data_IF_513999676886
#
_entry.id   IF_513999676886
#
_cell.length_a   1.000
_cell.length_b   1.000
_cell.length_c   1.000
_cell.angle_alpha   90.00
_cell.angle_beta   90.00
_cell.angle_gamma   90.00
#
_symmetry.space_group_name_H-M   'P 1'
#
loop_
_entity.id
_entity.type
_entity.pdbx_description
1 polymer ?
#
# COMPACT_ATOMS: atom_id res chain seq x y z
N UNK A 1 -19.89 -10.04 17.36
CA UNK A 1 -19.92 -11.05 16.61
C UNK A 1 -18.17 -10.76 16.29
N UNK A 2 -17.96 -12.37 16.39
CA UNK A 2 -16.81 -12.71 16.22
C UNK A 2 -16.22 -12.33 14.63
N UNK A 3 -14.91 -11.81 14.38
CA UNK A 3 -14.45 -11.79 13.07
C UNK A 3 -14.03 -12.78 13.04
N UNK A 4 -14.72 -13.12 11.39
CA UNK A 4 -14.20 -14.37 10.69
C UNK A 4 -13.04 -14.09 9.82
N UNK A 5 -12.23 -15.04 10.13
CA UNK A 5 -11.04 -14.38 10.08
C UNK A 5 -9.87 -14.08 10.79
N UNK A 6 -10.01 -14.13 12.47
CA UNK A 6 -9.13 -13.79 13.00
C UNK A 6 -7.52 -15.34 13.08
N UNK A 7 -6.72 -14.42 12.79
CA UNK A 7 -5.62 -15.17 12.49
C UNK A 7 -4.96 -15.67 13.38
N UNK A 8 -4.97 -16.90 13.84
CA UNK A 8 -4.56 -17.68 14.62
C UNK A 8 -2.32 -18.29 14.60
N UNK A 9 -2.37 -17.96 15.63
CA UNK A 9 -0.91 -18.29 16.04
C UNK A 9 -0.15 -19.96 15.76
N UNK A 10 0.19 -19.89 14.54
CA UNK A 10 0.78 -21.37 14.88
C UNK A 10 1.43 -22.29 16.04
N UNK A 11 2.23 -21.33 16.58
CA UNK A 11 2.88 -22.06 17.71
C UNK A 11 2.48 -21.77 19.05
N UNK A 12 1.55 -21.03 19.40
CA UNK A 12 1.01 -20.64 20.78
C UNK A 12 -0.76 -21.47 20.31
N UNK A 13 -1.38 -21.35 19.82
CA UNK A 13 -2.49 -21.47 19.23
C UNK A 13 -3.71 -20.28 19.70
N UNK A 14 -3.49 -19.38 20.01
CA UNK A 14 -3.37 -17.72 20.80
C UNK A 14 -4.31 -17.05 18.84
N UNK A 15 -5.10 -16.12 19.49
CA UNK A 15 -5.69 -15.25 18.05
C UNK A 15 -4.69 -13.99 17.77
N UNK A 16 -4.30 -14.66 16.90
CA UNK A 16 -3.11 -13.01 16.76
C UNK A 16 -3.82 -11.62 16.38
N UNK A 17 -5.00 -11.42 16.39
CA UNK A 17 -5.53 -10.32 16.54
C UNK A 17 -7.19 -10.60 16.91
N UNK A 18 -7.36 -10.17 17.97
CA UNK A 18 -9.06 -10.28 18.58
C UNK A 18 -9.68 -8.66 18.09
N UNK A 19 -10.19 -9.50 16.70
CA UNK A 19 -11.35 -8.36 16.31
C UNK A 19 -12.75 -8.54 16.58
N UNK A 20 -13.17 -7.66 16.77
CA UNK A 20 -15.28 -7.96 16.42
C UNK A 20 -15.71 -6.33 15.75
N UNK A 21 -16.93 -6.57 15.27
CA UNK A 21 -17.46 -5.33 14.41
C UNK A 21 -18.72 -5.72 14.75
N UNK A 22 -19.50 -4.05 14.62
CA UNK A 22 -20.77 -3.61 14.87
C UNK A 22 -21.41 -2.68 14.09
N UNK A 23 -22.22 -2.58 13.67
CA UNK A 23 -23.63 -1.54 13.45
C UNK A 23 -24.05 -0.65 13.94
N UNK A 24 -24.31 0.25 13.62
CA UNK A 24 -25.66 1.07 13.91
C UNK A 24 -26.06 2.27 13.31
N UNK A 25 -27.35 2.59 13.20
CA UNK A 25 -27.49 3.37 11.89
C UNK A 25 -27.32 4.96 12.85
N UNK A 26 -26.45 5.61 11.83
CA UNK A 26 -26.17 6.74 13.06
C UNK A 26 -26.57 8.03 11.84
N UNK A 27 -26.97 8.98 12.56
CA UNK A 27 -27.04 10.58 11.25
C UNK A 27 -26.10 11.52 11.59
N UNK A 28 -25.05 11.52 10.71
CA UNK A 28 -24.14 12.37 10.93
C UNK A 28 -24.82 13.96 10.75
N UNK A 29 -24.00 14.83 10.63
CA UNK A 29 -24.39 16.56 10.56
C UNK A 29 -26.22 16.40 10.64
N UNK A 30 -26.16 15.93 12.29
CA UNK A 30 -28.07 16.13 12.18
C UNK A 30 -28.55 17.66 12.61
N UNK A 31 -27.42 18.38 12.82
CA UNK A 31 -27.73 19.68 13.16
C UNK A 31 -27.28 20.81 12.13
N UNK A 32 -27.39 20.35 10.56
CA UNK A 32 -27.64 21.10 9.49
C UNK A 32 -28.53 21.00 8.63
N UNK A 33 -28.03 21.73 7.75
CA UNK A 33 -29.94 21.68 6.54
C UNK A 33 -29.51 20.32 6.00
N UNK A 34 -28.82 19.41 5.52
CA UNK A 34 -28.39 18.27 5.18
C UNK A 34 -28.04 16.96 5.59
N UNK A 35 -28.29 16.82 6.37
CA UNK A 35 -28.65 15.58 7.34
C UNK A 35 -28.37 14.31 6.73
N UNK A 36 -27.14 13.53 7.23
CA UNK A 36 -27.32 12.04 6.21
C UNK A 36 -27.39 10.60 7.19
N UNK A 37 -28.04 9.80 7.56
CA UNK A 37 -28.28 8.91 7.99
C UNK A 37 -27.87 7.95 6.91
N UNK A 38 -26.88 6.55 7.56
CA UNK A 38 -26.68 5.49 7.25
C UNK A 38 -25.88 4.69 8.19
N UNK A 39 -25.06 3.57 7.67
CA UNK A 39 -24.28 2.67 8.51
C UNK A 39 -23.27 3.03 9.29
N UNK A 40 -23.27 3.26 10.63
CA UNK A 40 -22.12 3.54 10.90
C UNK A 40 -21.49 2.10 11.79
N UNK A 41 -20.09 1.38 11.22
CA UNK A 41 -19.79 0.28 11.08
C UNK A 41 -18.55 0.55 12.43
N UNK A 42 -18.03 -0.01 12.85
CA UNK A 42 -17.38 -0.32 14.34
C UNK A 42 -16.59 -1.02 14.50
N UNK A 43 -14.90 -1.45 13.96
CA UNK A 43 -14.79 -2.59 13.81
C UNK A 43 -13.65 -2.11 15.32
N UNK A 44 -13.83 -2.59 16.44
CA UNK A 44 -12.37 -3.05 17.68
C UNK A 44 -11.79 -3.85 17.73
N UNK A 45 -10.36 -3.71 18.00
CA UNK A 45 -8.91 -4.60 17.51
C UNK A 45 -8.32 -5.01 19.35
N UNK A 46 -8.47 -5.53 20.38
CA UNK A 46 -7.58 -5.99 21.35
C UNK A 46 -6.19 -5.65 21.09
N UNK A 47 -5.68 -4.35 21.81
CA UNK A 47 -4.48 -3.94 21.85
C UNK A 47 -3.85 -4.95 22.97
N UNK A 48 -3.24 -6.18 22.27
CA UNK A 48 -2.23 -7.18 22.94
C UNK A 48 -0.85 -6.85 23.21
N UNK A 49 -0.64 -5.13 23.16
CA UNK A 49 0.72 -4.64 23.29
C UNK A 49 1.11 -4.40 24.89
N UNK A 50 -0.44 -4.06 25.12
CA UNK A 50 -0.69 -3.91 26.97
C UNK A 50 -1.21 -4.89 27.41
N UNK A 51 0.15 -5.82 27.97
CA UNK A 51 -0.24 -6.67 29.37
C UNK A 51 -1.02 -6.49 30.63
N UNK A 52 -0.35 -4.79 30.47
CA UNK A 52 -0.17 -4.59 32.18
C UNK A 52 -1.27 -3.80 32.53
N UNK A 53 -2.06 -3.93 31.27
CA UNK A 53 -3.30 -2.89 31.76
C UNK A 53 -4.35 -3.77 32.45
N UNK A 54 -4.60 -3.53 33.57
CA UNK A 54 -6.34 -3.72 34.33
C UNK A 54 -7.29 -4.51 33.79
N UNK A 55 -7.83 -3.66 32.69
CA UNK A 55 -8.45 -4.04 31.85
C UNK A 55 -8.30 -3.93 30.47
N UNK A 56 -8.92 -4.91 29.31
CA UNK A 56 -8.69 -4.91 27.82
C UNK A 56 -8.96 -3.67 27.44
N UNK A 57 -7.60 -3.11 26.70
CA UNK A 57 -7.67 -2.20 26.23
C UNK A 57 -7.80 -2.17 24.56
N UNK A 58 -9.10 -1.57 23.96
CA UNK A 58 -9.30 -1.46 22.38
C UNK A 58 -8.94 -0.51 21.83
N UNK A 59 -8.40 -0.88 20.49
CA UNK A 59 -8.40 0.46 19.66
C UNK A 59 -9.95 0.55 18.91
N UNK A 60 -10.63 0.97 18.13
CA UNK A 60 -11.87 1.51 17.58
C UNK A 60 -11.55 2.48 16.05
N UNK A 61 -11.91 1.36 14.96
CA UNK A 61 -11.42 2.00 13.66
C UNK A 61 -13.37 2.25 13.52
N UNK A 62 -14.08 3.07 13.04
CA UNK A 62 -15.24 3.64 13.06
C UNK A 62 -14.83 4.16 11.52
N UNK A 63 -16.22 3.59 10.53
CA UNK A 63 -16.29 4.29 9.30
C UNK A 63 -17.92 4.45 8.95
N UNK A 64 -18.11 5.06 8.51
CA UNK A 64 -19.85 5.51 7.82
C UNK A 64 -20.08 4.86 6.51
N UNK A 65 -20.89 4.44 6.28
CA UNK A 65 -21.03 3.63 4.62
C UNK A 65 -22.30 3.40 4.32
N UNK A 66 -23.08 3.57 3.55
CA UNK A 66 -23.88 3.12 2.77
C UNK A 66 -24.32 1.61 1.96
N UNK A 67 -22.96 1.09 2.16
CA UNK A 67 -23.06 0.04 1.59
C UNK A 67 -24.18 -1.16 1.83
N UNK A 68 -24.59 -1.81 0.82
CA UNK A 68 -25.93 -3.02 1.81
C UNK A 68 -25.27 -4.66 1.87
N UNK A 69 -24.02 -4.32 1.86
CA UNK A 69 -22.81 -5.84 2.43
C UNK A 69 -23.41 -5.89 3.47
N UNK A 70 -23.06 -7.30 3.99
CA UNK A 70 -23.35 -7.71 5.39
C UNK A 70 -22.01 -6.77 6.25
N UNK A 71 -22.16 -6.26 7.70
CA UNK A 71 -21.13 -5.89 8.27
C UNK A 71 -20.28 -6.37 8.46
N UNK A 72 -19.19 -7.65 8.15
CA UNK A 72 -18.11 -8.36 8.19
C UNK A 72 -17.41 -7.90 6.52
N UNK A 73 -18.26 -7.89 5.85
CA UNK A 73 -18.14 -7.49 4.40
C UNK A 73 -17.67 -6.57 4.23
N UNK A 74 -18.93 -5.22 4.77
CA UNK A 74 -18.38 -4.17 4.45
C UNK A 74 -16.90 -3.65 5.19
N UNK A 75 -16.78 -4.38 6.42
CA UNK A 75 -15.40 -3.32 7.13
C UNK A 75 -14.38 -4.50 5.92
N UNK A 76 -14.21 -5.30 5.34
CA UNK A 76 -13.43 -6.20 4.80
C UNK A 76 -12.99 -5.56 3.72
N UNK A 77 -14.27 -4.81 2.64
CA UNK A 77 -14.16 -3.95 1.74
C UNK A 77 -13.72 -2.60 2.21
N UNK A 78 -14.00 -2.32 3.08
CA UNK A 78 -13.41 -0.75 3.70
C UNK A 78 -11.57 -0.84 3.77
N UNK A 79 -11.35 -2.19 4.57
CA UNK A 79 -10.05 -2.38 4.76
C UNK A 79 -8.95 -2.27 3.59
N UNK A 80 -9.60 -2.86 2.44
CA UNK A 80 -9.17 -3.04 1.09
C UNK A 80 -9.00 -1.51 0.55
N UNK A 81 -9.39 -0.38 0.76
CA UNK A 81 -9.24 0.84 0.60
C UNK A 81 -7.76 1.45 1.26
N UNK A 82 -7.62 0.55 2.22
CA UNK A 82 -6.30 1.68 3.06
C UNK A 82 -5.17 1.31 2.06
N UNK A 83 -4.96 0.77 1.31
CA UNK A 83 -4.07 0.67 0.04
C UNK A 83 -3.92 1.59 -0.84
N UNK A 84 -5.08 2.65 -0.72
CA UNK A 84 -4.96 4.26 -1.52
C UNK A 84 -4.42 4.93 -0.81
N UNK A 85 -4.36 5.04 0.47
CA UNK A 85 -3.30 5.94 1.92
C UNK A 85 -1.89 5.75 1.20
N UNK A 86 -1.35 3.75 1.24
CA UNK A 86 -0.19 3.65 1.15
C UNK A 86 -0.10 4.52 -0.37
N UNK A 87 -1.01 4.25 -1.52
CA UNK A 87 -0.22 4.72 -2.92
C UNK A 87 0.07 6.24 -2.70
N UNK A 88 -1.17 6.97 -1.73
CA UNK A 88 -1.04 8.57 -1.60
C UNK A 88 -0.02 8.84 -1.18
N UNK A 89 0.53 8.57 -0.05
CA UNK A 89 1.54 8.70 0.77
C UNK A 89 2.56 8.37 0.31
N UNK A 90 2.96 7.49 -0.80
CA UNK A 90 4.25 6.93 -1.54
C UNK A 90 4.35 8.26 -3.24
N UNK A 91 3.13 8.69 -3.36
CA UNK A 91 3.05 9.75 -4.17
C UNK A 91 3.77 11.04 -3.24
N UNK A 92 3.10 11.36 -2.19
CA UNK A 92 2.87 12.56 -1.27
C UNK A 92 4.25 12.28 -0.74
N UNK A 93 5.02 11.15 -0.30
CA UNK A 93 6.46 11.53 0.15
C UNK A 93 7.86 11.85 -1.19
N UNK A 94 6.66 11.60 -2.08
CA UNK A 94 8.30 11.69 -3.61
C UNK A 94 7.93 12.60 -4.22
N UNK A 95 7.11 12.33 -5.73
CA UNK A 95 7.24 13.39 -6.95
C UNK A 95 6.31 14.54 -6.70
N UNK A 96 5.45 14.24 -5.73
CA UNK A 96 4.16 15.20 -4.85
C UNK A 96 4.93 15.82 -3.96
N UNK A 97 5.97 15.68 -2.77
CA UNK A 97 7.04 16.45 -1.98
C UNK A 97 6.78 18.03 -2.30
N UNK A 98 6.83 18.56 -3.45
CA UNK A 98 6.81 19.65 -4.39
C UNK A 98 6.24 19.75 -5.36
N UNK A 99 5.52 20.75 -5.85
CA UNK A 99 4.49 21.39 -6.65
C UNK A 99 5.65 21.96 -7.70
N UNK A 100 6.15 21.53 -8.58
CA UNK A 100 6.91 22.71 -9.56
C UNK A 100 6.64 23.64 -10.25
N UNK A 101 5.83 24.12 -10.05
CA UNK A 101 5.32 25.43 -10.85
C UNK A 101 3.80 26.07 -9.57
N UNK A 102 3.73 27.48 -9.94
CA UNK A 102 2.71 28.22 -9.68
C UNK A 102 1.32 28.15 -10.46
N UNK A 103 1.44 27.45 -11.34
CA UNK A 103 0.12 26.86 -13.12
C UNK A 103 -0.25 25.57 -12.48
N UNK A 104 -1.89 26.44 -12.35
CA UNK A 104 -2.39 24.76 -11.93
C UNK A 104 -1.93 23.53 -13.27
N UNK A 105 -2.31 24.14 -14.48
CA UNK A 105 -2.39 23.46 -15.66
C UNK A 105 -0.98 22.41 -15.15
N UNK A 106 0.24 22.69 -14.92
CA UNK A 106 1.78 22.48 -15.01
C UNK A 106 1.61 21.51 -13.60
N UNK A 107 1.03 21.49 -12.88
CA UNK A 107 0.59 21.14 -11.72
C UNK A 107 0.01 19.87 -12.06
N UNK A 108 -0.89 19.36 -12.77
CA UNK A 108 -2.19 18.93 -13.14
C UNK A 108 -1.03 18.12 -14.04
N UNK A 109 -0.22 17.82 -14.89
CA UNK A 109 0.55 17.58 -15.52
C UNK A 109 1.82 16.85 -15.04
N UNK A 110 2.49 17.59 -14.16
CA UNK A 110 3.05 16.49 -13.20
C UNK A 110 2.61 15.47 -12.20
N UNK A 111 1.18 15.97 -11.76
CA UNK A 111 0.54 15.34 -10.65
C UNK A 111 0.40 13.63 -11.84
N UNK A 112 0.13 13.53 -13.05
CA UNK A 112 -0.08 12.39 -13.88
C UNK A 112 1.34 12.01 -14.38
N UNK A 113 2.42 12.28 -14.24
CA UNK A 113 3.78 11.76 -14.21
C UNK A 113 4.08 11.52 -13.09
N UNK A 114 3.46 11.69 -11.90
CA UNK A 114 3.58 10.98 -10.46
C UNK A 114 3.47 9.71 -10.77
N UNK A 115 1.59 9.46 -10.90
CA UNK A 115 0.87 8.43 -10.85
C UNK A 115 1.67 7.50 -11.77
N UNK A 116 1.97 8.05 -13.47
CA UNK A 116 2.77 6.87 -14.11
C UNK A 116 3.86 6.60 -13.08
N UNK A 117 4.58 7.17 -13.09
CA UNK A 117 5.80 7.17 -12.58
C UNK A 117 5.97 5.71 -11.25
N UNK A 118 4.66 5.86 -10.24
CA UNK A 118 4.24 5.11 -8.99
C UNK A 118 3.87 4.13 -9.75
N UNK A 119 2.92 3.92 -10.88
CA UNK A 119 2.34 2.47 -11.42
C UNK A 119 4.12 1.83 -12.08
N UNK A 120 4.71 2.30 -12.63
CA UNK A 120 6.16 2.00 -13.13
C UNK A 120 6.93 1.35 -11.77
N UNK A 121 7.35 1.94 -10.93
CA UNK A 121 7.74 1.35 -9.81
C UNK A 121 7.19 0.00 -9.07
N UNK A 122 5.58 0.22 -9.36
CA UNK A 122 5.32 -0.81 -8.57
C UNK A 122 5.18 -2.25 -9.87
N UNK A 123 5.16 -1.41 -10.73
CA UNK A 123 5.13 -2.53 -12.14
C UNK A 123 6.88 -3.90 -11.90
N UNK A 124 7.80 -2.43 -11.49
CA UNK A 124 9.27 -3.00 -11.51
C UNK A 124 9.42 -4.00 -9.65
N UNK A 125 8.72 -3.27 -9.15
CA UNK A 125 8.54 -3.88 -7.91
C UNK A 125 8.32 -5.61 -7.86
N UNK A 126 7.06 -6.27 -8.94
CA UNK A 126 6.53 -7.12 -9.02
C UNK A 126 7.18 -8.15 -9.73
N UNK A 127 7.86 -7.08 -10.67
CA UNK A 127 8.80 -8.34 -11.83
C UNK A 127 10.14 -8.37 -11.08
N UNK A 128 10.91 -7.68 -9.91
CA UNK A 128 11.80 -7.84 -9.52
C UNK A 128 11.69 -9.03 -8.06
N UNK A 129 9.95 -9.28 -7.77
CA UNK A 129 9.77 -9.87 -6.72
C UNK A 129 8.75 -10.00 -5.62
N UNK A 130 8.24 -10.83 -5.05
CA UNK A 130 7.71 -10.83 -3.77
C UNK A 130 7.55 -9.94 -2.71
N UNK A 131 8.94 -10.11 -2.34
CA UNK A 131 9.17 -8.90 -1.27
C UNK A 131 9.69 -7.34 -1.75
N UNK A 132 9.29 -7.29 -3.16
CA UNK A 132 9.50 -6.07 -3.69
C UNK A 132 8.52 -5.61 -4.13
N UNK A 133 7.38 -6.52 -4.25
CA UNK A 133 6.17 -6.20 -4.80
C UNK A 133 5.37 -5.48 -3.57
N UNK A 134 5.09 -6.03 -2.10
CA UNK A 134 4.85 -4.98 -1.35
C UNK A 134 5.93 -3.68 -0.85
N UNK A 135 6.92 -3.53 -1.13
CA UNK A 135 8.11 -2.56 -0.56
C UNK A 135 7.31 -1.24 -1.18
N UNK A 136 7.57 -0.23 -0.47
CA UNK A 136 7.43 1.43 -0.43
C UNK A 136 8.15 1.89 -1.91
N UNK A 137 8.03 2.76 -2.00
CA UNK A 137 8.55 3.56 -3.50
C UNK A 137 9.94 4.11 -3.25
N UNK A 138 10.14 4.42 -1.94
CA UNK A 138 11.44 5.24 -1.78
C UNK A 138 12.53 3.43 -1.61
N UNK A 139 12.16 2.32 -0.96
CA UNK A 139 12.89 1.21 -1.46
C UNK A 139 12.93 0.56 -2.67
N UNK A 140 11.63 0.59 -3.49
CA UNK A 140 12.24 0.06 -4.34
C UNK A 140 12.94 1.66 -5.49
N UNK A 141 13.03 2.30 -5.06
CA UNK A 141 14.01 3.41 -6.16
C UNK A 141 15.42 3.41 -5.24
N UNK A 142 15.97 3.06 -3.94
CA UNK A 142 17.16 2.86 -3.74
C UNK A 142 17.53 1.49 -3.84
N UNK A 143 16.80 0.24 -4.35
CA UNK A 143 16.86 -0.92 -4.12
C UNK A 143 17.14 -1.41 -5.87
N UNK A 144 16.37 -0.90 -6.99
CA UNK A 144 16.31 -1.26 -7.99
C UNK A 144 16.50 -0.09 -8.90
N UNK A 145 16.26 1.45 -8.62
CA UNK A 145 16.62 2.32 -9.91
C UNK A 145 17.69 3.11 -9.59
N UNK A 146 18.20 3.40 -7.89
CA UNK A 146 19.42 4.23 -8.19
C UNK A 146 21.02 3.29 -7.71
N UNK A 147 20.59 2.38 -8.12
CA UNK A 147 22.15 1.49 -7.99
C UNK A 147 23.12 2.05 -9.49
N UNK A 148 24.70 2.18 -8.56
CA UNK A 148 25.34 2.68 -9.13
C UNK A 148 26.08 1.83 -9.98
N UNK A 149 25.89 2.13 -11.56
CA UNK A 149 26.05 1.63 -12.68
C UNK A 149 26.90 2.34 -13.61
N UNK A 150 27.78 1.85 -14.54
CA UNK A 150 28.89 1.81 -15.14
C UNK A 150 28.26 1.76 -16.69
N UNK A 151 28.02 2.47 -17.68
CA UNK A 151 27.54 1.97 -18.83
C UNK A 151 29.39 1.77 -19.93
N UNK A 152 29.34 0.81 -20.44
CA UNK A 152 30.43 0.87 -21.49
C UNK A 152 29.72 0.46 -22.76
N UNK A 153 30.86 0.31 -23.49
CA UNK A 153 30.25 0.17 -24.96
C UNK A 153 31.59 -0.33 -25.96
N UNK A 154 31.74 -1.47 -25.07
CA UNK A 154 32.75 -1.93 -26.06
C UNK A 154 32.21 -2.87 -27.02
N UNK A 155 33.07 -2.48 -28.51
CA UNK A 155 32.70 -3.07 -30.03
C UNK A 155 31.16 -2.48 -30.31
N UNK A 156 30.96 -1.27 -29.67
CA UNK A 156 29.26 -0.74 -30.43
C UNK A 156 28.48 -1.46 -29.45
N UNK A 157 28.48 -2.52 -28.66
CA UNK A 157 27.95 -2.88 -27.72
C UNK A 157 27.47 -2.13 -26.34
N UNK A 158 25.90 -2.24 -26.02
CA UNK A 158 26.26 -1.55 -24.93
C UNK A 158 26.10 -2.25 -23.53
N UNK A 159 27.19 -2.22 -22.60
CA UNK A 159 27.19 -2.91 -21.56
C UNK A 159 27.32 -2.22 -20.07
N UNK A 160 26.34 -2.81 -19.65
CA UNK A 160 25.82 -2.54 -17.92
C UNK A 160 26.53 -2.91 -17.51
N UNK A 161 27.73 -2.11 -16.04
CA UNK A 161 28.38 -3.24 -15.29
C UNK A 161 27.54 -2.68 -13.73
N UNK A 162 27.20 -3.49 -13.37
CA UNK A 162 26.66 -3.53 -11.66
C UNK A 162 27.49 -3.85 -10.88
N UNK A 163 27.54 -3.38 -9.71
CA UNK A 163 28.82 -3.17 -8.28
C UNK A 163 28.83 -5.26 -8.08
N UNK A 164 29.41 -5.59 -8.19
CA UNK A 164 29.83 -7.08 -7.94
C UNK A 164 28.94 -7.55 -6.28
N UNK A 165 28.77 -6.51 -5.43
CA UNK A 165 28.01 -7.03 -4.12
C UNK A 165 27.08 -6.34 -3.75
N UNK A 166 26.48 -5.72 -4.96
CA UNK A 166 25.33 -5.08 -4.55
C UNK A 166 24.37 -6.40 -4.11
N UNK A 167 23.21 -5.83 -2.61
CA UNK A 167 22.77 -6.89 -2.03
C UNK A 167 21.28 -7.21 -3.02
N UNK A 168 20.37 -6.60 -3.37
CA UNK A 168 19.83 -6.47 -4.76
C UNK A 168 20.17 -6.68 -6.23
N UNK A 169 21.16 -7.58 -6.16
CA UNK A 169 21.81 -7.19 -7.33
C UNK A 169 20.59 -9.19 -8.17
N UNK A 170 20.04 -9.81 -7.39
CA UNK A 170 19.68 -10.70 -7.82
C UNK A 170 18.07 -10.82 -8.02
N UNK A 171 17.67 -9.45 -7.31
CA UNK A 171 16.02 -8.68 -7.39
C UNK A 171 16.37 -7.85 -9.03
N UNK A 172 17.38 -7.18 -8.93
CA UNK A 172 17.81 -6.19 -9.79
C UNK A 172 17.71 -7.32 -11.56
N UNK A 173 18.24 -8.14 -11.63
CA UNK A 173 18.69 -9.01 -12.68
C UNK A 173 17.24 -9.50 -13.46
N UNK A 174 15.97 -9.85 -12.01
CA UNK A 174 14.80 -10.79 -12.45
C UNK A 174 14.18 -9.75 -13.16
N UNK A 175 14.27 -8.70 -12.52
CA UNK A 175 13.63 -7.56 -13.35
C UNK A 175 13.91 -6.96 -14.73
N UNK A 176 15.16 -6.98 -14.47
CA UNK A 176 16.01 -6.99 -16.09
C UNK A 176 15.95 -7.94 -17.12
N UNK A 177 15.65 -9.25 -16.54
CA UNK A 177 15.53 -10.35 -17.49
C UNK A 177 13.73 -10.21 -18.05
N UNK A 178 13.30 -9.92 -16.99
CA UNK A 178 11.66 -9.99 -17.42
C UNK A 178 11.42 -9.02 -18.14
N UNK A 179 11.96 -7.57 -18.25
CA UNK A 179 11.50 -6.48 -19.21
C UNK A 179 12.38 -6.22 -20.20
N UNK A 180 13.53 -7.17 -20.84
CA UNK A 180 14.36 -7.26 -21.68
C UNK A 180 14.02 -8.23 -22.56
N UNK A 181 13.66 -9.21 -22.17
CA UNK A 181 12.77 -10.37 -22.64
C UNK A 181 11.45 -10.96 -21.81
N UNK A 182 10.59 -10.31 -22.31
CA UNK A 182 8.73 -10.42 -22.22
C UNK A 182 8.57 -11.84 -22.50
N UNK A 183 7.66 -12.76 -21.59
CA UNK A 183 7.61 -13.78 -22.00
C UNK A 183 6.05 -13.41 -23.09
N UNK A 184 6.18 -13.91 -24.30
CA UNK A 184 5.45 -14.23 -25.55
C UNK A 184 3.90 -14.20 -24.96
N UNK A 185 3.14 -13.42 -24.76
CA UNK A 185 1.80 -13.20 -24.60
C UNK A 185 1.25 -14.79 -25.99
N UNK A 186 0.35 -15.87 -24.87
CA UNK A 186 -0.13 -16.71 -25.30
C UNK A 186 -1.22 -16.38 -26.01
#
# INVERSE_FOLDING_TARGET
MHYPGAVIDPDTGDLISDAEVAEVEFTAFASTKTPVTARLIVRRVRDRAKTDALFPVWRHHPFFTNSTETTAQADITHRGHAIIETVLSDVIDGPLAHMPSAHFAANGAWAICAAITHNLLRAAGTLAGSRHALARGATLRRHLIAVPARLARPQRRPVLHLPAHWPWARQWTRLWTAAADPPHAA
#
